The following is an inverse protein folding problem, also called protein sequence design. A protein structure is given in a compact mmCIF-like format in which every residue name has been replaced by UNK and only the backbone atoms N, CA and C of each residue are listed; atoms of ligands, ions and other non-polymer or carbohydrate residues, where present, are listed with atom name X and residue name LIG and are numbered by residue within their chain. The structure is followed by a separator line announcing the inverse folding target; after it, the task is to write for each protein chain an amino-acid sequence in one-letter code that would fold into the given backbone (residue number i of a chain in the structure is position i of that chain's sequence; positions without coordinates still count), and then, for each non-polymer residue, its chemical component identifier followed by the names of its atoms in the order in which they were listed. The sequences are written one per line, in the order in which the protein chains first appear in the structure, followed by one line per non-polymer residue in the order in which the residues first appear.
data_IF_723510421869
#
_entry.id   IF_723510421869
#
_cell.length_a   1.000
_cell.length_b   1.000
_cell.length_c   1.000
_cell.angle_alpha   90.00
_cell.angle_beta   90.00
_cell.angle_gamma   90.00
#
_symmetry.space_group_name_H-M   'P 1'
#
loop_
_entity.id
_entity.type
_entity.pdbx_description
1 polymer ?
#
# COMPACT_ATOMS: atom_id res chain seq x y z
N UNK A 1 -0.90 17.48 23.69
CA UNK A 1 -0.64 16.83 22.19
C UNK A 1 0.29 15.66 22.93
N UNK A 2 -0.35 14.16 22.24
CA UNK A 2 0.18 13.07 22.50
C UNK A 2 1.92 13.35 22.23
N UNK A 3 2.59 12.76 22.77
CA UNK A 3 4.13 12.93 22.49
C UNK A 3 4.25 12.02 21.20
N UNK A 4 3.99 10.78 21.07
CA UNK A 4 4.06 9.77 20.31
C UNK A 4 3.36 10.19 18.87
N UNK A 5 1.88 10.93 18.58
CA UNK A 5 1.94 11.32 17.30
C UNK A 5 2.28 12.53 16.87
N UNK A 6 3.09 13.13 17.38
CA UNK A 6 3.72 14.03 17.25
C UNK A 6 5.43 14.04 16.53
N UNK A 7 5.52 12.81 16.61
CA UNK A 7 7.26 12.32 16.04
C UNK A 7 6.93 11.67 14.72
N UNK A 8 5.91 11.24 14.54
CA UNK A 8 5.58 10.88 13.11
C UNK A 8 5.67 11.37 11.63
N UNK A 9 5.69 12.84 11.91
CA UNK A 9 6.23 13.84 10.85
C UNK A 9 7.13 13.61 10.38
N UNK A 10 8.29 13.92 11.82
CA UNK A 10 9.93 13.70 11.74
C UNK A 10 10.50 12.84 11.38
N UNK A 11 9.95 11.37 11.53
CA UNK A 11 10.09 10.20 11.52
C UNK A 11 9.98 10.17 9.83
N UNK A 12 9.20 10.32 9.23
CA UNK A 12 8.54 10.67 7.67
C UNK A 12 10.04 11.61 6.74
N UNK A 13 10.33 12.42 7.84
CA UNK A 13 10.50 13.26 7.21
C UNK A 13 12.40 12.59 6.55
N UNK A 14 12.91 12.23 7.87
CA UNK A 14 14.17 11.38 7.85
C UNK A 14 13.76 10.19 6.76
N UNK A 15 12.97 9.58 7.06
CA UNK A 15 12.70 8.16 6.05
C UNK A 15 13.15 8.98 4.52
N UNK A 16 12.21 10.33 4.16
CA UNK A 16 12.32 10.92 2.94
C UNK A 16 13.95 11.49 2.42
N UNK A 17 14.27 12.50 3.35
CA UNK A 17 15.18 12.76 3.47
C UNK A 17 16.66 11.56 3.04
N UNK A 18 16.61 10.04 3.77
CA UNK A 18 17.69 9.47 3.55
C UNK A 18 17.10 8.21 2.96
N UNK A 19 16.00 8.17 1.79
CA UNK A 19 15.76 6.55 0.95
C UNK A 19 17.20 5.84 0.86
N UNK A 20 17.70 5.78 0.38
CA UNK A 20 19.05 5.35 -0.18
C UNK A 20 19.88 4.61 1.43
N UNK A 21 19.84 4.96 2.57
CA UNK A 21 20.80 4.82 3.41
C UNK A 21 19.62 3.61 4.64
N UNK A 22 20.38 2.36 4.37
CA UNK A 22 19.50 1.38 5.01
C UNK A 22 19.41 1.18 6.30
N UNK A 23 20.08 1.87 7.28
CA UNK A 23 20.56 2.20 8.56
C UNK A 23 19.48 3.00 9.26
N UNK A 24 19.09 4.24 8.46
CA UNK A 24 18.10 5.28 8.86
C UNK A 24 17.10 4.47 8.41
N UNK A 25 16.56 3.97 7.44
CA UNK A 25 14.81 3.41 6.91
C UNK A 25 14.83 2.45 8.13
N UNK A 26 15.75 1.63 8.30
CA UNK A 26 15.62 0.64 9.82
C UNK A 26 15.60 1.32 10.94
N UNK A 27 15.99 2.30 11.18
CA UNK A 27 15.67 3.25 12.61
C UNK A 27 14.25 3.77 12.74
N UNK A 28 14.18 4.05 11.23
CA UNK A 28 12.48 5.32 11.45
C UNK A 28 11.64 4.02 11.44
N UNK A 29 12.09 2.85 11.24
CA UNK A 29 10.78 1.43 10.96
C UNK A 29 10.80 1.32 12.83
N UNK A 30 11.62 1.03 13.41
CA UNK A 30 12.14 0.74 14.54
C UNK A 30 11.09 1.71 15.64
N UNK A 31 11.36 2.96 15.06
CA UNK A 31 10.94 4.01 15.43
C UNK A 31 9.29 3.77 15.08
N UNK A 32 8.66 3.86 14.91
CA UNK A 32 7.51 3.64 14.21
C UNK A 32 6.69 2.10 15.04
N UNK A 33 7.54 1.27 15.15
CA UNK A 33 7.24 0.43 16.02
C UNK A 33 6.92 0.46 17.44
N UNK A 34 8.35 1.10 18.25
CA UNK A 34 7.70 1.64 19.19
C UNK A 34 6.67 2.48 19.56
N UNK A 35 6.19 3.26 18.49
CA UNK A 35 5.71 4.58 18.46
C UNK A 35 4.00 4.17 18.29
N UNK A 36 4.43 3.01 17.41
CA UNK A 36 2.74 2.00 17.61
C UNK A 36 2.00 1.23 18.98
N UNK A 37 3.05 1.11 19.51
CA UNK A 37 2.57 0.38 21.09
C UNK A 37 1.70 1.58 21.11
N UNK A 38 1.32 2.48 21.62
CA UNK A 38 0.08 3.19 21.76
C UNK A 38 -0.70 3.52 20.59
N UNK A 39 -1.86 2.64 21.04
CA UNK A 39 -3.20 3.14 20.21
C UNK A 39 -3.67 4.18 19.22
N UNK A 40 -3.48 5.72 20.40
CA UNK A 40 -3.67 7.12 19.82
C UNK A 40 -2.50 6.81 18.26
N UNK A 41 -1.00 6.74 18.63
CA UNK A 41 -0.28 6.36 17.23
C UNK A 41 -0.49 5.81 16.41
N UNK A 42 -1.20 4.12 16.71
CA UNK A 42 -1.76 3.88 15.22
C UNK A 42 -2.59 4.59 14.33
N UNK A 43 -3.53 4.90 15.36
CA UNK A 43 -4.66 6.07 14.58
C UNK A 43 -3.82 7.43 13.07
N UNK A 44 -2.80 7.57 13.87
CA UNK A 44 -2.09 8.76 13.32
C UNK A 44 -1.23 8.61 12.15
N UNK A 45 -0.82 6.90 12.30
CA UNK A 45 0.45 6.63 11.38
C UNK A 45 -0.45 6.40 9.63
N UNK A 46 -1.99 6.46 9.89
CA UNK A 46 -2.92 6.47 8.53
C UNK A 46 -2.67 7.47 8.17
N UNK A 47 -3.11 8.87 8.59
CA UNK A 47 -3.11 10.34 8.06
C UNK A 47 -1.84 10.58 8.00
N UNK A 48 -0.63 10.18 8.33
CA UNK A 48 0.69 10.36 8.27
C UNK A 48 1.25 9.99 6.68
N UNK A 49 0.35 9.11 6.18
CA UNK A 49 1.07 8.37 4.80
C UNK A 49 2.57 7.75 5.33
N UNK A 50 3.01 7.24 6.53
CA UNK A 50 3.84 6.83 7.04
C UNK A 50 4.07 5.99 6.39
N UNK A 51 3.25 4.42 5.92
CA UNK A 51 2.83 3.24 5.61
C UNK A 51 3.14 3.09 4.19
N UNK A 52 2.99 4.15 3.59
CA UNK A 52 3.54 4.24 2.11
C UNK A 52 5.39 4.68 2.23
N UNK A 53 5.64 5.15 3.09
CA UNK A 53 7.18 5.68 3.46
C UNK A 53 7.89 4.39 3.50
N UNK A 54 6.99 3.36 4.66
CA UNK A 54 7.86 2.38 5.10
C UNK A 54 7.75 0.90 3.45
N UNK A 55 6.96 1.09 2.57
CA UNK A 55 6.40 0.41 1.71
C UNK A 55 7.44 0.95 0.99
N UNK A 56 7.92 1.84 0.45
CA UNK A 56 8.97 2.35 -0.49
C UNK A 56 10.49 2.07 0.15
N UNK A 57 10.64 2.32 1.70
CA UNK A 57 11.77 1.63 1.91
C UNK A 57 11.95 -0.37 1.49
N UNK A 58 10.90 -1.03 2.34
CA UNK A 58 10.92 -2.46 1.91
C UNK A 58 11.31 -2.71 0.36
N UNK A 59 10.89 -1.94 -0.57
CA UNK A 59 11.35 -2.11 -1.62
C UNK A 59 12.43 -1.84 -1.92
N UNK A 60 12.78 -1.06 -1.79
CA UNK A 60 13.95 -0.52 -2.50
C UNK A 60 15.80 -1.52 -1.32
N UNK A 61 15.11 -1.80 -0.21
CA UNK A 61 16.01 -2.65 0.78
C UNK A 61 15.20 -4.11 0.74
N UNK A 62 14.93 -4.46 -0.04
CA UNK A 62 14.36 -6.20 -0.06
C UNK A 62 15.82 -6.61 0.40
N UNK A 63 16.91 -6.80 0.30
CA UNK A 63 17.93 -7.59 0.21
C UNK A 63 18.47 -7.30 1.90
N UNK A 64 17.91 -6.23 2.69
CA UNK A 64 18.62 -5.93 4.11
C UNK A 64 17.19 -6.31 5.36
N UNK A 65 17.41 -7.86 5.68
CA UNK A 65 17.20 -8.36 6.45
C UNK A 65 16.52 -7.85 7.71
N UNK A 66 17.48 -7.00 8.56
CA UNK A 66 17.04 -6.40 9.81
C UNK A 66 15.83 -5.34 9.14
N UNK A 67 16.21 -4.32 8.01
CA UNK A 67 15.12 -3.69 7.63
C UNK A 67 13.91 -4.36 7.54
N UNK A 68 13.51 -5.46 6.48
CA UNK A 68 12.54 -6.20 6.29
C UNK A 68 11.57 -6.44 7.56
N UNK A 69 12.53 -7.51 8.86
CA UNK A 69 12.19 -7.14 10.19
C UNK A 69 11.44 -5.99 10.43
N UNK A 70 12.28 -5.14 10.89
CA UNK A 70 11.84 -4.03 11.44
C UNK A 70 10.31 -3.00 10.76
N UNK A 71 10.35 -3.41 9.18
CA UNK A 71 9.09 -2.75 8.56
C UNK A 71 8.05 -3.34 8.56
N UNK A 72 8.00 -4.80 8.76
CA UNK A 72 6.92 -5.88 9.17
C UNK A 72 6.90 -6.17 10.30
N UNK A 73 7.57 -5.94 11.44
CA UNK A 73 7.13 -5.59 12.80
C UNK A 73 6.31 -4.27 13.30
N UNK A 74 6.81 -3.16 12.01
CA UNK A 74 5.78 -1.48 12.60
C UNK A 74 4.58 -1.49 12.02
N UNK A 75 4.71 -2.23 10.73
CA UNK A 75 3.38 -2.60 9.90
C UNK A 75 2.71 -3.32 11.18
N UNK A 76 2.72 -4.14 11.39
CA UNK A 76 2.33 -5.18 12.16
C UNK A 76 1.58 -4.83 13.58
N UNK A 77 2.11 -3.47 13.83
CA UNK A 77 1.56 -3.13 15.39
C UNK A 77 0.92 -1.59 15.01
N UNK A 78 1.41 -1.00 13.79
CA UNK A 78 0.47 -0.13 13.47
C UNK A 78 -1.05 -0.33 13.03
N UNK A 79 -0.90 -1.70 12.61
CA UNK A 79 -2.57 -2.02 12.11
C UNK A 79 -3.52 -3.16 13.18
N UNK A 80 -2.67 -3.28 14.00
CA UNK A 80 -3.33 -3.94 15.72
C UNK A 80 -4.57 -2.96 15.97
N UNK A 81 -5.54 -3.69 16.05
CA UNK A 81 -6.96 -2.82 16.22
C UNK A 81 -6.97 -1.69 15.75
N UNK A 82 -6.43 -1.67 14.70
CA UNK A 82 -6.94 -0.44 13.96
C UNK A 82 -7.42 -0.47 12.16
N UNK A 83 -8.74 0.03 12.06
CA UNK A 83 -9.16 -0.15 10.90
C UNK A 83 -8.96 0.70 9.81
N UNK A 84 -8.12 2.03 10.07
CA UNK A 84 -7.44 3.41 9.02
C UNK A 84 -6.41 2.44 8.43
N UNK A 85 -5.66 2.13 9.60
CA UNK A 85 -4.32 1.12 9.30
C UNK A 85 -4.48 0.12 8.23
N UNK A 86 -5.61 -0.56 8.77
CA UNK A 86 -5.18 -2.01 7.91
C UNK A 86 -6.23 -1.35 6.69
N UNK A 87 -7.39 -0.71 6.43
CA UNK A 87 -7.67 -0.10 5.23
C UNK A 87 -6.19 0.50 4.45
N UNK A 88 -5.77 1.41 4.65
CA UNK A 88 -4.40 1.47 4.24
C UNK A 88 -3.41 0.37 4.04
N UNK A 89 -2.96 -0.11 4.66
CA UNK A 89 -2.41 -1.09 3.79
C UNK A 89 -3.25 -1.80 3.15
N UNK A 90 -3.99 -2.47 2.98
CA UNK A 90 -4.94 -3.07 1.83
C UNK A 90 -4.58 -1.84 0.54
N UNK A 91 -4.84 -1.13 0.50
CA UNK A 91 -5.23 0.08 -0.37
C UNK A 91 -3.25 0.05 -0.89
N UNK A 92 -2.47 0.21 -0.61
CA UNK A 92 -1.05 -0.25 -0.58
C UNK A 92 -0.12 -1.41 -1.37
N UNK A 93 -1.71 -2.60 -0.98
CA UNK A 93 -1.10 -3.64 -1.24
C UNK A 93 0.29 -4.07 -0.20
N UNK A 94 0.80 -3.72 0.66
CA UNK A 94 1.22 -4.25 2.09
C UNK A 94 1.63 -5.68 2.16
N UNK A 95 0.39 -6.39 1.81
CA UNK A 95 0.30 -7.61 2.21
C UNK A 95 0.81 -8.59 1.17
N UNK A 96 0.94 -8.31 0.18
CA UNK A 96 2.15 -8.44 -1.14
C UNK A 96 3.67 -8.74 -0.68
N UNK A 97 3.92 -7.01 -0.29
CA UNK A 97 5.05 -6.62 0.29
C UNK A 97 5.41 -7.37 1.28
N UNK A 98 4.83 -7.85 2.30
CA UNK A 98 5.50 -8.52 3.61
C UNK A 98 5.38 -10.03 3.00
N UNK A 99 4.49 -10.50 2.02
CA UNK A 99 5.04 -12.03 1.83
C UNK A 99 5.98 -12.44 0.77
N UNK A 100 6.76 -10.78 0.09
CA UNK A 100 7.87 -10.65 -0.89
C UNK A 100 8.92 -10.74 0.38
N UNK A 101 8.73 -9.96 1.15
CA UNK A 101 9.81 -10.07 2.18
C UNK A 101 9.83 -11.57 2.80
N UNK A 102 9.24 -12.21 3.44
CA UNK A 102 9.22 -13.27 3.86
C UNK A 102 9.68 -14.16 2.58
N UNK A 103 9.69 -14.15 1.52
CA UNK A 103 10.45 -15.00 0.49
C UNK A 103 11.42 -14.82 0.33
N UNK A 104 12.10 -13.40 0.66
CA UNK A 104 13.67 -12.86 0.04
C UNK A 104 14.60 -13.23 1.54
N UNK A 105 14.22 -13.72 2.61
CA UNK A 105 14.68 -13.49 3.49
C UNK A 105 14.03 -15.38 4.64
N UNK A 106 14.22 -16.34 3.59
CA UNK A 106 13.46 -17.74 4.48
C UNK A 106 14.39 -18.10 5.53
N UNK A 107 15.36 -17.88 5.84
CA UNK A 107 16.79 -17.83 6.85
C UNK A 107 16.44 -17.55 7.53
N UNK A 108 16.27 -16.69 7.65
CA UNK A 108 15.84 -14.90 8.71
C UNK A 108 14.85 -15.41 10.16
N UNK A 109 14.74 -15.81 10.72
CA UNK A 109 13.13 -16.42 11.30
C UNK A 109 12.68 -15.16 11.85
N UNK A 110 13.00 -14.32 12.54
CA UNK A 110 12.62 -13.24 12.77
C UNK A 110 11.68 -12.26 11.56
N UNK A 111 12.01 -12.04 10.43
CA UNK A 111 11.43 -11.95 9.51
C UNK A 111 10.22 -12.60 9.11
N UNK A 112 10.22 -14.14 8.76
CA UNK A 112 9.76 -14.92 8.19
C UNK A 112 8.38 -14.87 9.37
N UNK A 113 8.60 -14.72 11.37
CA UNK A 113 7.25 -14.86 12.11
C UNK A 113 7.20 -13.31 12.08
N UNK A 114 7.46 -12.28 11.86
CA UNK A 114 6.62 -10.94 12.17
C UNK A 114 6.35 -10.53 10.83
N UNK A 115 6.80 -11.21 9.58
CA UNK A 115 5.74 -11.12 8.54
C UNK A 115 4.58 -12.06 8.60
N UNK A 116 4.63 -13.05 9.28
CA UNK A 116 3.32 -13.99 9.33
C UNK A 116 2.38 -13.20 10.16
N UNK A 117 2.79 -12.71 11.44
CA UNK A 117 1.99 -11.99 12.31
C UNK A 117 1.29 -10.49 11.69
N UNK A 118 1.91 -9.82 11.23
CA UNK A 118 1.14 -8.95 10.08
C UNK A 118 0.16 -9.33 8.92
N UNK A 119 0.50 -10.52 8.18
CA UNK A 119 -0.15 -11.03 7.86
C UNK A 119 -1.67 -11.46 7.90
N UNK A 120 -1.36 -12.12 9.05
CA UNK A 120 -3.11 -12.80 10.02
C UNK A 120 -3.88 -11.42 10.36
N UNK A 121 -2.97 -10.35 10.85
CA UNK A 121 -3.52 -9.18 11.05
C UNK A 121 -4.33 -8.28 9.81
N UNK A 122 -3.98 -8.55 8.81
CA UNK A 122 -4.23 -7.50 7.73
C UNK A 122 -5.56 -8.61 7.46
N UNK A 123 -5.40 -9.98 7.66
CA UNK A 123 -6.23 -11.19 6.96
C UNK A 123 -7.36 -11.28 8.25
N UNK A 124 -7.03 -10.62 9.44
CA UNK A 124 -8.34 -10.76 10.33
C UNK A 124 -9.37 -9.41 10.25
N UNK A 125 -9.32 -9.00 8.90
CA UNK A 125 -10.36 -7.95 8.57
C UNK A 125 -11.57 -7.71 9.26
N UNK A 126 -12.25 -6.59 9.48
CA UNK A 126 -13.73 -6.48 9.98
C UNK A 126 -14.44 -6.90 9.17
N UNK A 127 -15.46 -7.55 9.64
CA UNK A 127 -16.68 -8.04 8.38
C UNK A 127 -17.18 -6.68 7.51
N UNK A 128 -17.07 -7.22 6.50
CA UNK A 128 -17.04 -6.34 5.55
C UNK A 128 -18.83 -5.42 5.90
N UNK A 129 -18.67 -4.02 6.06
CA UNK A 129 -20.23 -3.49 5.76
C UNK A 129 -20.51 -3.52 4.25
N UNK A 130 -21.18 -3.90 3.49
CA UNK A 130 -21.32 -3.37 2.52
C UNK A 130 -21.56 -5.03 1.47
N UNK A 131 -22.23 -5.58 1.71
CA UNK A 131 -22.93 -6.82 0.96
C UNK A 131 -23.83 -5.89 -0.23
N UNK A 132 -23.36 -6.02 -1.67
CA UNK A 132 -24.05 -6.04 -2.73
C UNK A 132 -23.43 -6.68 -3.45
N UNK A 133 -24.22 -7.60 -3.51
CA UNK A 133 -24.40 -9.30 -4.94
C UNK A 133 -23.78 -9.14 -5.88
N UNK A 134 -22.97 -9.73 -6.59
CA UNK A 134 -22.72 -9.80 -7.93
C UNK A 134 -24.53 -10.75 -8.12
N UNK A 135 -24.38 -10.38 -9.61
CA UNK A 135 -25.03 -10.88 -10.36
C UNK A 135 -25.03 -9.85 -11.66
N UNK A 136 -24.46 -10.71 -12.92
CA UNK A 136 -24.33 -10.71 -14.27
C UNK A 136 -25.41 -10.92 -15.11
N UNK A 137 -25.84 -10.56 -15.75
CA UNK A 137 -26.97 -11.00 -16.69
C UNK A 137 -26.31 -11.26 -18.51
N UNK A 138 -26.02 -12.39 -18.46
CA UNK A 138 -25.58 -12.96 -20.02
C UNK A 138 -27.01 -13.45 -20.58
N UNK A 139 -27.03 -12.65 -21.56
CA UNK A 139 -27.32 -12.81 -23.41
C UNK A 139 -28.48 -13.34 -23.64
N UNK A 140 -29.53 -13.03 -24.21
CA UNK A 140 -29.74 -13.34 -25.72
C UNK A 140 -30.78 -13.23 -26.44
N UNK A 141 -30.98 -12.19 -27.22
CA UNK A 141 -31.18 -11.78 -28.50
C UNK A 141 -33.04 -11.60 -28.63
N UNK A 142 -33.93 -11.43 -29.80
CA UNK A 142 -33.79 -10.81 -31.02
C UNK A 142 -34.60 -9.67 -31.33
N UNK A 143 -34.83 -8.47 -31.69
CA UNK A 143 -35.92 -8.05 -32.91
C UNK A 143 -35.05 -6.74 -33.47
N UNK A 144 -35.43 -6.96 -34.79
CA UNK A 144 -35.10 -6.09 -35.89
C UNK A 144 -35.84 -4.59 -36.00
N UNK A 145 -35.91 -3.50 -36.59
CA UNK A 145 -36.11 -2.43 -36.93
C UNK A 145 -34.62 -1.26 -36.98
N UNK A 146 -34.40 -0.68 -38.29
CA UNK A 146 -34.97 -0.33 -39.44
C UNK A 146 -34.48 1.36 -39.26
N UNK A 147 -33.74 2.02 -40.50
CA UNK A 147 -34.36 3.32 -40.81
C UNK A 147 -32.48 4.01 -40.85
N UNK A 148 -31.70 3.75 -41.81
CA UNK A 148 -31.43 4.98 -42.95
C UNK A 148 -32.03 6.35 -42.15
N UNK A 149 -30.51 7.06 -42.73
CA UNK A 149 -30.35 8.72 -42.56
C UNK A 149 -29.01 8.71 -43.53
N UNK A 150 -28.75 9.04 -44.40
CA UNK A 150 -27.49 9.48 -45.11
C UNK A 150 -27.32 11.14 -44.73
N UNK A 151 -26.03 11.58 -44.53
CA UNK A 151 -25.35 12.62 -45.19
C UNK A 151 -23.75 12.49 -44.88
N UNK A 152 -22.84 12.16 -45.25
CA UNK A 152 -22.44 13.41 -46.32
C UNK A 152 -21.75 14.14 -45.96
N UNK A 153 -20.11 14.30 -46.05
CA UNK A 153 -19.19 16.03 -46.40
C UNK A 153 -18.26 15.51 -45.77
N UNK A 154 -17.23 15.57 -47.00
CA UNK A 154 -16.23 16.36 -47.21
C UNK A 154 -14.62 16.16 -46.46
N UNK A 155 -13.87 15.48 -46.35
CA UNK A 155 -12.60 16.03 -47.31
C UNK A 155 -12.01 16.93 -47.34
N UNK A 156 -10.32 16.78 -47.37
CA UNK A 156 -9.40 17.67 -47.63
C UNK A 156 -8.82 17.38 -46.20
N UNK A 157 -7.44 16.83 -46.27
CA UNK A 157 -5.99 16.94 -46.79
C UNK A 157 -5.22 18.61 -46.11
N UNK A 158 -3.85 18.21 -45.58
CA UNK A 158 -3.06 18.37 -46.22
C UNK A 158 -1.77 18.27 -44.87
N UNK A 159 -0.96 17.63 -45.61
CA UNK A 159 0.48 17.19 -45.03
C UNK A 159 1.11 18.73 -44.88
N UNK A 160 1.70 18.55 -43.93
CA UNK A 160 3.17 19.81 -43.44
C UNK A 160 4.45 19.27 -42.62
N UNK A 161 4.81 18.29 -43.31
CA UNK A 161 6.63 18.41 -43.03
C UNK A 161 7.29 20.05 -42.45
N UNK A 162 8.22 19.65 -41.32
CA UNK A 162 9.36 20.52 -40.74
C UNK A 162 10.24 19.94 -39.68
N UNK A 163 11.22 19.24 -40.25
CA UNK A 163 12.67 18.92 -39.77
C UNK A 163 12.88 20.52 -39.73
N UNK A 164 13.93 20.67 -38.70
CA UNK A 164 14.45 21.72 -38.22
C UNK A 164 15.19 21.86 -37.05
#
# INVERSE_FOLDING_TARGET
VNKACALLPAVRAAMKAHPSVASVQEAACRAVDVLTAQPKARAAVSSTRLLASIQSAMKLHRRVASLQEAACSAISNSVLDCVATQEQAARLGLTEDIAAAAAAHPTAPKVVDRSRTALERLSAAPPAAGGATSSPPSSRNDEAGDGDESEDESQEEDEEDADT
#
